data_IF_591688626426
#
_entry.id   IF_591688626426
#
_cell.length_a   1.000
_cell.length_b   1.000
_cell.length_c   1.000
_cell.angle_alpha   90.00
_cell.angle_beta   90.00
_cell.angle_gamma   90.00
#
_symmetry.space_group_name_H-M   'P 1'
#
loop_
_entity.id
_entity.type
_entity.pdbx_description
1 polymer ?
#
# COMPACT_ATOMS: atom_id res chain seq x y z
N UNK A 1 -11.81 -13.04 5.20
CA UNK A 1 -12.21 -11.15 4.87
C UNK A 1 -11.43 -10.84 4.11
N UNK A 2 -9.47 -10.73 3.95
CA UNK A 2 -9.05 -11.05 3.45
C UNK A 2 -9.31 -11.34 1.57
N UNK A 3 -9.36 -12.55 1.79
CA UNK A 3 -10.19 -13.10 0.25
C UNK A 3 -10.83 -11.87 -0.56
N UNK A 4 -11.52 -11.15 -0.11
CA UNK A 4 -12.33 -10.43 -0.47
C UNK A 4 -12.35 -9.33 -0.90
N UNK A 5 -10.78 -8.64 -0.70
CA UNK A 5 -10.19 -7.57 -0.65
C UNK A 5 -8.95 -7.45 -1.57
N UNK A 6 -8.99 -8.74 -2.36
CA UNK A 6 -8.48 -8.41 -3.37
C UNK A 6 -8.43 -8.17 -4.39
N UNK A 7 -7.93 -7.43 -5.60
CA UNK A 7 -8.75 -6.77 -6.81
C UNK A 7 -8.72 -7.80 -7.99
N UNK A 8 -7.72 -8.87 -7.60
CA UNK A 8 -7.39 -9.37 -8.81
C UNK A 8 -7.56 -11.10 -8.63
N UNK A 9 -7.96 -11.96 -10.19
CA UNK A 9 -8.13 -12.84 -10.29
C UNK A 9 -6.53 -13.88 -9.12
N UNK A 10 -6.26 -14.39 -8.03
CA UNK A 10 -5.50 -15.38 -7.85
C UNK A 10 -4.84 -16.83 -8.77
N UNK A 11 -3.38 -15.62 -8.25
CA UNK A 11 -2.32 -17.03 -9.27
C UNK A 11 -1.77 -17.87 -7.84
N UNK A 12 -1.03 -19.41 -9.01
CA UNK A 12 -0.26 -20.21 -8.22
C UNK A 12 0.37 -19.19 -6.36
N UNK A 13 0.44 -20.27 -5.49
CA UNK A 13 0.65 -19.45 -4.41
C UNK A 13 0.04 -18.26 -3.65
N UNK A 14 -0.39 -17.35 -4.24
CA UNK A 14 -0.65 -15.68 -3.68
C UNK A 14 -2.12 -15.85 -2.79
N UNK A 15 -3.04 -17.36 -2.58
CA UNK A 15 -4.24 -17.24 -1.67
C UNK A 15 -3.12 -17.67 -0.48
N UNK A 16 -2.28 -18.83 -0.53
CA UNK A 16 -1.78 -18.74 0.77
C UNK A 16 -0.60 -17.90 1.20
N UNK A 17 0.16 -16.78 0.16
CA UNK A 17 0.77 -15.70 1.29
C UNK A 17 -0.39 -14.51 1.72
N UNK A 18 -1.40 -14.29 1.65
CA UNK A 18 -2.39 -14.07 1.59
C UNK A 18 -2.49 -14.44 3.23
N UNK A 19 -2.91 -15.87 3.14
CA UNK A 19 -3.11 -16.39 4.34
C UNK A 19 -2.27 -16.56 5.41
N UNK A 20 -0.78 -16.88 5.24
CA UNK A 20 0.05 -16.65 5.45
C UNK A 20 0.70 -15.54 6.32
N UNK A 21 0.33 -13.98 5.82
CA UNK A 21 0.23 -12.57 5.92
C UNK A 21 -1.03 -12.38 7.22
N UNK A 22 -2.22 -12.59 6.57
CA UNK A 22 -2.70 -12.16 7.49
C UNK A 22 -3.25 -13.22 9.05
N UNK A 23 -2.75 -14.80 9.01
CA UNK A 23 -2.41 -15.17 10.10
C UNK A 23 -1.52 -14.77 10.99
N UNK A 24 -0.46 -14.22 10.45
CA UNK A 24 0.96 -13.77 11.62
C UNK A 24 0.47 -12.50 11.90
N UNK A 25 -0.23 -11.42 10.94
CA UNK A 25 -0.72 -10.08 11.78
C UNK A 25 -2.01 -10.31 12.83
N UNK A 26 -3.04 -11.21 12.58
CA UNK A 26 -3.44 -11.59 13.63
C UNK A 26 -3.52 -11.94 14.57
N UNK A 27 -2.34 -12.69 14.94
CA UNK A 27 -1.64 -13.22 15.75
C UNK A 27 -0.29 -12.56 16.51
N UNK A 28 -0.90 -11.32 15.80
CA UNK A 28 0.33 -9.84 16.52
C UNK A 28 2.12 -10.49 16.53
N UNK A 29 2.00 -11.15 15.36
CA UNK A 29 3.43 -11.74 15.22
C UNK A 29 4.31 -10.99 14.17
N UNK A 30 5.67 -10.46 13.96
CA UNK A 30 6.12 -10.34 12.95
C UNK A 30 6.20 -11.02 11.65
N UNK A 31 5.78 -10.81 10.29
CA UNK A 31 5.88 -11.49 9.51
C UNK A 31 6.89 -11.15 8.47
N UNK A 32 7.55 -12.21 8.27
CA UNK A 32 8.95 -12.32 7.45
C UNK A 32 8.77 -13.13 5.61
N UNK A 33 8.35 -12.08 4.74
CA UNK A 33 8.30 -12.85 3.83
C UNK A 33 8.80 -12.48 2.61
N UNK A 34 9.65 -13.33 1.44
CA UNK A 34 10.31 -13.21 0.39
C UNK A 34 9.24 -13.94 -0.63
N UNK A 35 9.12 -12.98 -1.72
CA UNK A 35 8.43 -13.34 -2.96
C UNK A 35 8.99 -12.68 -4.16
N UNK A 36 9.31 -13.23 -5.62
CA UNK A 36 9.50 -12.26 -6.56
C UNK A 36 8.80 -11.05 -6.98
N UNK A 37 9.27 -10.57 -7.82
CA UNK A 37 9.05 -8.69 -8.31
C UNK A 37 7.90 -9.40 -9.23
N UNK A 38 6.70 -8.67 -9.52
CA UNK A 38 5.23 -9.35 -10.60
C UNK A 38 4.76 -9.89 -9.81
N UNK A 39 5.58 -10.52 -8.44
CA UNK A 39 4.46 -11.62 -7.62
C UNK A 39 2.89 -11.38 -7.01
N UNK A 40 3.20 -9.76 -6.96
CA UNK A 40 1.72 -8.62 -6.41
C UNK A 40 1.69 -8.84 -4.97
N UNK A 41 2.85 -8.89 -4.18
CA UNK A 41 2.87 -8.77 -3.04
C UNK A 41 2.25 -7.49 -2.24
N UNK A 42 2.18 -6.17 -3.14
CA UNK A 42 1.50 -4.52 -2.72
C UNK A 42 0.13 -5.18 -2.36
N UNK A 43 -0.91 -5.34 -3.14
CA UNK A 43 -2.25 -5.86 -3.10
C UNK A 43 -2.37 -6.82 -2.19
N UNK A 44 -1.77 -8.10 -1.94
CA UNK A 44 -1.43 -8.98 -1.44
C UNK A 44 -1.61 -8.78 0.10
N UNK A 45 -0.59 -8.12 0.30
CA UNK A 45 -0.84 -7.54 1.64
C UNK A 45 -1.50 -6.51 2.50
N UNK A 46 -1.87 -5.57 1.31
CA UNK A 46 -3.11 -4.73 1.54
C UNK A 46 -3.85 -5.47 1.71
N UNK A 47 -4.71 -6.13 1.06
CA UNK A 47 -5.82 -7.46 1.29
C UNK A 47 -5.54 -7.80 2.49
N UNK A 48 -4.68 -8.35 3.35
CA UNK A 48 -4.21 -9.02 4.25
C UNK A 48 -4.68 -8.13 5.89
N UNK A 49 -3.93 -6.97 5.73
CA UNK A 49 -4.34 -6.02 6.57
C UNK A 49 -5.26 -4.86 6.64
N UNK A 50 -5.86 -4.24 5.50
CA UNK A 50 -6.96 -3.75 5.33
C UNK A 50 -8.11 -4.31 6.44
N UNK A 51 -8.62 -5.57 6.54
CA UNK A 51 -9.43 -5.78 7.28
C UNK A 51 -9.48 -5.84 8.41
N UNK A 52 -8.10 -5.96 8.98
CA UNK A 52 -7.77 -6.60 9.93
C UNK A 52 -7.67 -4.66 11.27
N UNK A 53 -6.91 -3.44 10.14
CA UNK A 53 -6.67 -2.36 10.55
C UNK A 53 -8.20 -2.07 10.47
N UNK A 54 -9.13 -2.15 9.93
CA UNK A 54 -10.64 -1.61 9.71
C UNK A 54 -11.27 -2.38 11.13
N UNK A 55 -11.07 -3.47 11.31
CA UNK A 55 -11.60 -4.36 12.75
C UNK A 55 -11.36 -3.92 13.88
N UNK A 56 -10.08 -3.98 13.90
CA UNK A 56 -9.03 -2.99 15.29
C UNK A 56 -8.91 -1.80 14.92
N UNK A 57 -9.76 -0.95 14.22
CA UNK A 57 -9.15 0.48 14.56
C UNK A 57 -8.03 0.83 14.40
N UNK A 58 -7.19 0.27 13.89
CA UNK A 58 -5.50 0.29 13.44
C UNK A 58 -5.07 1.17 12.64
N UNK A 59 -4.32 1.83 12.66
CA UNK A 59 -3.85 2.61 11.45
C UNK A 59 -2.46 1.44 11.00
N UNK A 60 -2.26 1.83 9.40
CA UNK A 60 -1.43 0.67 8.88
C UNK A 60 -0.12 2.01 8.48
N UNK A 61 1.06 2.21 8.40
CA UNK A 61 2.03 2.70 8.20
C UNK A 61 3.18 2.04 7.00
N UNK A 62 2.80 2.79 5.65
CA UNK A 62 3.52 1.72 4.44
C UNK A 62 5.23 2.77 4.40
N UNK A 63 6.22 1.79 4.65
CA UNK A 63 7.37 1.91 4.69
C UNK A 63 8.38 1.76 3.70
N UNK A 64 8.96 2.56 2.86
CA UNK A 64 9.81 2.20 1.49
C UNK A 64 10.74 2.99 1.32
N UNK A 65 11.76 2.52 0.18
CA UNK A 65 12.67 2.72 0.63
C UNK A 65 12.93 3.83 -0.31
N UNK A 66 12.35 4.51 -1.66
CA UNK A 66 12.11 5.12 -2.41
C UNK A 66 11.38 5.80 -2.56
N UNK A 67 11.01 7.32 -3.04
CA UNK A 67 9.89 8.31 -3.17
C UNK A 67 9.02 7.59 -4.29
N UNK A 68 9.57 6.96 -5.37
CA UNK A 68 8.57 6.19 -6.30
C UNK A 68 7.68 5.24 -5.93
N UNK A 69 8.44 4.25 -4.62
CA UNK A 69 7.97 3.45 -4.51
C UNK A 69 6.62 3.64 -3.38
N UNK A 70 6.51 4.98 -3.10
CA UNK A 70 4.95 5.27 -2.38
C UNK A 70 4.01 4.88 -3.06
N UNK A 71 3.85 5.45 -4.27
CA UNK A 71 2.50 5.61 -4.84
C UNK A 71 1.82 4.27 -5.03
N UNK A 72 2.60 3.05 -5.75
CA UNK A 72 1.66 1.70 -5.62
C UNK A 72 1.21 1.39 -4.57
N UNK A 73 1.37 1.66 -3.22
CA UNK A 73 0.24 0.89 -2.42
C UNK A 73 -1.23 2.11 -2.69
N UNK A 74 -1.15 3.38 -2.81
CA UNK A 74 -1.85 4.08 -3.17
C UNK A 74 -2.79 3.81 -4.06
N UNK A 75 -2.26 3.31 -5.33
CA UNK A 75 -3.33 3.03 -6.43
C UNK A 75 -3.45 1.76 -6.54
N UNK A 76 -3.00 0.68 -5.71
CA UNK A 76 -3.42 -0.30 -5.07
C UNK A 76 -5.16 -0.26 -4.33
N UNK A 77 -4.81 0.64 -3.60
CA UNK A 77 -5.71 1.42 -2.59
C UNK A 77 -6.90 1.97 -3.59
N UNK A 78 -7.23 2.82 -4.31
CA UNK A 78 -7.81 3.21 -5.00
C UNK A 78 -8.61 2.29 -5.92
N UNK A 79 -7.79 1.00 -6.83
CA UNK A 79 -8.70 -0.02 -7.13
C UNK A 79 -9.25 -0.97 -6.17
N UNK A 80 -8.63 -1.29 -4.87
CA UNK A 80 -9.43 -1.65 -3.78
C UNK A 80 -10.87 -1.27 -3.59
N UNK A 81 -10.72 -0.26 -3.58
CA UNK A 81 -11.84 1.11 -3.33
C UNK A 81 -13.13 1.19 -4.21
N UNK A 82 -12.46 0.75 -5.34
CA UNK A 82 -13.68 0.65 -6.63
C UNK A 82 -14.13 -1.00 -6.71
N UNK A 83 -13.42 -1.43 -6.33
CA UNK A 83 -14.24 -3.11 -6.47
C UNK A 83 -15.35 -3.43 -5.11
N UNK A 84 -15.20 -2.38 -3.93
CA UNK A 84 -15.86 -3.03 -2.61
C UNK A 84 -16.17 -1.72 -1.99
N UNK A 85 -16.61 -0.81 -2.65
CA UNK A 85 -16.75 0.22 -2.02
C UNK A 85 -16.66 0.34 -0.36
N UNK A 86 -15.35 0.27 0.14
CA UNK A 86 -15.06 0.27 1.51
C UNK A 86 -14.42 1.71 1.66
N UNK A 87 -14.66 1.78 2.99
CA UNK A 87 -14.52 3.44 3.50
C UNK A 87 -12.98 3.42 4.60
N UNK A 88 -11.95 3.67 4.02
CA UNK A 88 -10.67 3.69 4.21
C UNK A 88 -9.94 4.91 3.80
N UNK A 89 -9.10 5.69 4.32
CA UNK A 89 -8.37 6.92 3.52
C UNK A 89 -6.63 6.47 3.93
N UNK A 90 -6.30 6.58 2.60
CA UNK A 90 -4.53 6.69 2.43
C UNK A 90 -4.07 7.35 1.58
N UNK A 91 -3.03 7.99 1.54
CA UNK A 91 -2.12 8.97 1.55
C UNK A 91 -0.94 8.75 1.39
N UNK A 92 -0.14 8.90 0.66
CA UNK A 92 1.49 9.03 0.35
C UNK A 92 2.19 10.08 0.84
N UNK A 93 3.03 9.82 1.63
CA UNK A 93 3.63 11.12 2.44
C UNK A 93 5.09 11.00 2.10
N UNK A 94 5.66 12.18 1.42
CA UNK A 94 6.90 12.00 0.69
C UNK A 94 7.53 13.61 1.40
N UNK A 95 9.11 13.81 1.08
CA UNK A 95 9.81 15.00 1.67
C UNK A 95 9.40 16.27 1.14
N UNK A 96 10.00 17.69 1.66
CA UNK A 96 8.95 19.01 0.97
C UNK A 96 9.56 18.70 -0.23
N UNK A 97 10.67 18.33 -0.40
CA UNK A 97 11.29 18.36 -2.11
C UNK A 97 10.50 18.57 -3.13
N UNK A 98 9.51 17.11 -2.64
CA UNK A 98 8.42 16.19 -3.85
C UNK A 98 7.26 17.04 -3.71
N UNK A 99 6.39 17.80 -2.38
CA UNK A 99 5.04 18.13 -2.55
C UNK A 99 5.69 19.77 -2.20
N UNK A 100 6.28 20.68 -2.10
CA UNK A 100 5.88 21.36 -2.00
C UNK A 100 6.26 22.68 -3.25
N UNK A 101 4.62 22.91 -3.48
CA UNK A 101 4.07 23.34 -5.12
C UNK A 101 4.95 24.64 -5.04
N UNK A 102 5.28 25.80 -3.81
CA UNK A 102 5.94 26.99 -4.01
C UNK A 102 7.16 26.60 -5.20
N UNK A 103 8.13 25.61 -4.03
CA UNK A 103 9.60 25.02 -5.02
C UNK A 103 9.38 24.35 -6.36
N UNK A 104 8.03 23.80 -6.39
CA UNK A 104 8.13 23.52 -8.36
C UNK A 104 7.31 24.88 -8.88
N UNK A 105 6.90 25.91 -8.35
CA UNK A 105 6.84 27.30 -9.16
C UNK A 105 8.15 27.38 -9.43
N UNK A 106 8.69 27.99 -8.64
CA UNK A 106 9.87 28.42 -8.61
C UNK A 106 10.73 27.98 -9.55
N UNK A 107 10.90 26.37 -9.25
CA UNK A 107 11.69 25.35 -10.65
C UNK A 107 11.12 25.77 -12.13
N UNK A 108 9.63 25.98 -12.24
CA UNK A 108 9.20 25.88 -13.49
C UNK A 108 9.47 27.37 -14.16
N UNK A 109 9.51 28.54 -12.72
CA UNK A 109 10.12 29.98 -13.87
C UNK A 109 11.63 30.25 -13.44
N UNK A 110 12.19 29.21 -13.21
CA UNK A 110 13.61 29.40 -13.60
C UNK A 110 14.43 30.26 -12.76
N UNK A 111 13.54 30.54 -11.43
CA UNK A 111 14.06 31.24 -10.51
C UNK A 111 14.97 30.58 -9.46
N UNK A 112 15.31 29.14 -9.44
CA UNK A 112 15.76 27.78 -8.96
C UNK A 112 16.02 27.12 -9.70
N UNK A 113 17.71 26.69 -10.01
CA UNK A 113 18.32 25.42 -10.31
C UNK A 113 18.08 24.48 -9.34
N UNK A 114 18.60 23.25 -9.74
CA UNK A 114 17.95 21.89 -9.03
C UNK A 114 18.27 21.93 -7.35
#
# INVERSE_FOLDING_TARGET
>A
MGHMLFPYEFREFQEEFLDFVRIGVHEGKVVLADAATGFGKTPLILAALIPEALRYNLRIFWIVRTGSETDRPIEELKVMRSVRNLKFFGFSFRGKRDMCLLLRDLRLSGEVSH
#
